data_IF_435874925435
#
_entry.id   IF_435874925435
#
_cell.length_a   1.000
_cell.length_b   1.000
_cell.length_c   1.000
_cell.angle_alpha   90.00
_cell.angle_beta   90.00
_cell.angle_gamma   90.00
#
_symmetry.space_group_name_H-M   'P 1'
#
loop_
_entity.id
_entity.type
_entity.pdbx_description
1 polymer ?
#
# COMPACT_ATOMS: atom_id res chain seq x y z
N UNK A 1 -3.75 -16.35 -33.56
CA UNK A 1 -3.29 -15.63 -32.11
C UNK A 1 -3.72 -15.28 -31.19
N UNK A 2 -4.61 -15.02 -30.41
CA UNK A 2 -5.51 -14.36 -29.54
C UNK A 2 -4.58 -14.20 -28.73
N UNK A 3 -3.59 -13.05 -28.18
CA UNK A 3 -3.03 -12.76 -26.69
C UNK A 3 -3.81 -12.41 -25.79
N UNK A 4 -4.09 -13.56 -25.28
CA UNK A 4 -5.13 -13.49 -23.80
C UNK A 4 -4.52 -12.70 -23.25
N UNK A 5 -4.68 -11.32 -22.73
CA UNK A 5 -4.33 -10.70 -21.53
C UNK A 5 -4.64 -11.38 -20.38
N UNK A 6 -3.58 -11.89 -19.61
CA UNK A 6 -3.64 -11.67 -18.28
C UNK A 6 -4.43 -11.01 -17.62
N UNK A 7 -5.25 -11.21 -16.32
CA UNK A 7 -6.41 -10.16 -15.84
C UNK A 7 -5.37 -9.85 -15.50
N UNK A 8 -5.29 -8.73 -15.02
CA UNK A 8 -3.98 -7.66 -13.92
C UNK A 8 -5.07 -8.48 -12.49
N UNK A 9 -4.08 -8.82 -11.76
CA UNK A 9 -4.36 -9.11 -10.10
C UNK A 9 -4.36 -8.42 -9.15
N UNK A 10 -5.40 -7.76 -9.05
CA UNK A 10 -5.64 -6.61 -7.74
C UNK A 10 -4.46 -7.22 -6.18
N UNK A 11 -4.09 -6.26 -5.41
CA UNK A 11 -3.37 -6.44 -4.32
C UNK A 11 -4.50 -7.07 -2.86
N UNK A 12 -4.15 -7.79 -2.24
CA UNK A 12 -5.27 -8.08 -1.14
C UNK A 12 -4.98 -7.09 -0.41
N UNK A 13 -4.49 -6.27 -0.06
CA UNK A 13 -4.55 -5.09 1.11
C UNK A 13 -4.02 -3.78 -0.02
N UNK A 14 -4.39 -2.70 0.80
CA UNK A 14 -3.71 -1.47 0.19
C UNK A 14 -1.57 -1.41 0.92
N UNK A 15 -1.66 -2.10 2.10
CA UNK A 15 -0.12 -2.28 3.02
C UNK A 15 0.14 -3.18 2.10
N UNK A 16 -0.10 -4.19 1.56
CA UNK A 16 0.69 -4.77 0.46
C UNK A 16 0.94 -4.13 -1.11
N UNK A 17 -0.31 -3.24 -0.87
CA UNK A 17 0.21 -2.32 -2.45
C UNK A 17 1.53 -1.38 -1.97
N UNK A 18 1.57 -0.89 -1.04
CA UNK A 18 2.49 -0.09 -0.71
C UNK A 18 4.08 -0.74 -0.48
N UNK A 19 4.04 -1.96 0.18
CA UNK A 19 5.03 -2.56 0.68
C UNK A 19 6.00 -3.72 -1.07
N UNK A 20 4.99 -3.50 -1.84
CA UNK A 20 5.55 -3.49 -3.29
C UNK A 20 5.62 -2.78 -3.67
N UNK A 21 5.35 -1.25 -3.49
CA UNK A 21 5.81 0.10 -4.26
C UNK A 21 7.35 0.22 -3.88
N UNK A 22 7.25 -0.18 -2.70
CA UNK A 22 8.54 0.23 -2.25
C UNK A 22 9.89 -0.07 -2.63
N UNK A 23 9.49 -1.34 -2.40
CA UNK A 23 10.53 -2.56 -2.93
C UNK A 23 10.65 -2.33 -4.39
N UNK A 24 9.97 -1.75 -5.34
CA UNK A 24 9.94 -1.31 -6.88
C UNK A 24 10.76 -0.40 -6.78
N UNK A 25 10.96 0.48 -6.08
CA UNK A 25 11.10 1.97 -6.08
C UNK A 25 12.62 1.95 -5.14
N UNK A 26 12.94 1.45 -4.37
CA UNK A 26 13.96 0.86 -3.73
C UNK A 26 14.94 0.43 -4.96
N UNK A 27 14.90 -0.19 -5.50
CA UNK A 27 15.59 -0.97 -6.47
C UNK A 27 15.70 0.11 -7.73
N UNK A 28 15.26 1.06 -7.77
CA UNK A 28 15.76 2.39 -8.82
C UNK A 28 16.55 3.31 -8.70
N UNK A 29 16.45 3.37 -6.81
CA UNK A 29 17.61 4.65 -6.52
C UNK A 29 19.09 4.71 -6.54
N UNK A 30 19.58 3.05 -6.17
CA UNK A 30 20.67 2.74 -6.00
C UNK A 30 21.74 2.82 -7.66
N UNK A 31 20.71 2.84 -8.77
CA UNK A 31 21.78 2.39 -9.97
C UNK A 31 22.37 1.49 -10.65
N UNK A 32 21.84 0.68 -9.32
CA UNK A 32 22.36 -0.97 -9.51
C UNK A 32 21.25 -1.33 -10.49
N UNK A 33 20.84 -1.70 -11.75
CA UNK A 33 19.23 -2.45 -12.49
C UNK A 33 19.11 -3.57 -11.58
N UNK A 34 18.09 -3.72 -10.28
CA UNK A 34 17.97 -4.45 -9.47
C UNK A 34 17.07 -5.76 -10.33
N UNK A 35 18.00 -6.71 -10.77
CA UNK A 35 17.85 -7.52 -11.09
C UNK A 35 15.92 -8.05 -11.67
N UNK A 36 15.24 -7.66 -11.92
CA UNK A 36 13.82 -7.45 -11.80
C UNK A 36 13.65 -9.07 -12.66
N UNK A 37 13.57 -9.95 -11.45
CA UNK A 37 12.53 -11.16 -11.50
C UNK A 37 11.46 -10.91 -11.65
N UNK A 38 11.21 -11.28 -13.67
CA UNK A 38 9.79 -10.60 -13.80
C UNK A 38 8.58 -10.95 -12.79
N UNK A 39 8.24 -9.93 -12.28
CA UNK A 39 6.92 -10.13 -11.05
C UNK A 39 5.48 -10.91 -11.90
N UNK A 40 5.69 -12.59 -11.44
CA UNK A 40 4.90 -13.79 -11.53
C UNK A 40 3.74 -13.45 -11.99
N UNK A 41 3.23 -11.81 -11.19
CA UNK A 41 1.64 -11.72 -11.28
C UNK A 41 1.47 -9.83 -11.83
N UNK A 42 0.75 -10.22 -13.31
CA UNK A 42 0.40 -9.16 -13.49
C UNK A 42 -0.19 -8.58 -12.98
N UNK A 43 0.29 -6.43 -12.34
CA UNK A 43 -0.67 -5.98 -11.16
C UNK A 43 -1.38 -4.97 -12.03
N UNK A 44 -2.71 -4.47 -12.05
CA UNK A 44 -3.38 -2.89 -12.32
C UNK A 44 -2.26 -2.20 -12.31
N UNK A 45 -1.49 -1.56 -12.01
CA UNK A 45 -1.10 -0.56 -11.80
C UNK A 45 0.89 -0.78 -11.29
N UNK A 46 1.06 0.39 -12.15
CA UNK A 46 2.46 1.04 -11.64
C UNK A 46 2.71 1.44 -10.35
N UNK A 47 4.10 1.02 -9.92
CA UNK A 47 4.60 1.47 -8.30
C UNK A 47 4.11 2.86 -8.14
N UNK A 48 4.67 3.32 -9.05
CA UNK A 48 4.17 5.47 -8.86
C UNK A 48 2.73 5.75 -8.87
N UNK A 49 1.75 4.90 -9.46
CA UNK A 49 0.35 5.17 -9.27
C UNK A 49 -0.09 5.01 -8.16
N UNK A 50 0.28 4.21 -6.89
CA UNK A 50 0.30 3.80 -5.60
C UNK A 50 1.12 5.31 -4.45
N UNK A 51 2.29 5.48 -5.10
CA UNK A 51 2.72 6.46 -4.27
C UNK A 51 2.56 7.69 -4.68
N UNK A 52 1.66 8.34 -6.22
CA UNK A 52 0.81 9.39 -6.29
C UNK A 52 -0.60 9.66 -5.47
N UNK A 53 -1.33 7.84 -5.08
CA UNK A 53 -1.94 8.73 -4.74
C UNK A 53 -1.79 8.55 -3.10
N UNK A 54 -1.15 7.99 -2.50
CA UNK A 54 -0.39 8.78 -1.06
C UNK A 54 0.01 10.16 -0.96
N UNK A 55 0.54 10.67 -2.36
CA UNK A 55 1.25 11.93 -2.13
C UNK A 55 -0.14 12.63 -2.16
N UNK A 56 -1.25 12.41 -2.88
CA UNK A 56 -2.71 13.07 -3.23
C UNK A 56 -3.15 13.50 -2.05
N UNK A 57 -3.19 12.23 -1.14
CA UNK A 57 -4.06 12.19 -0.09
C UNK A 57 -3.15 13.11 0.83
N UNK A 58 -2.27 12.96 0.88
CA UNK A 58 -1.07 14.12 1.85
C UNK A 58 -1.42 15.53 1.36
N UNK A 59 -1.34 16.09 0.32
CA UNK A 59 -1.47 17.62 -0.36
C UNK A 59 -3.07 17.47 -0.14
N UNK A 60 -4.09 16.70 0.67
CA UNK A 60 -5.98 17.18 0.75
C UNK A 60 -5.37 17.29 2.28
N UNK A 61 -4.35 16.91 3.30
CA UNK A 61 -4.57 17.18 4.18
C UNK A 61 -4.69 16.28 5.18
N UNK A 62 -5.02 14.86 4.41
CA UNK A 62 -6.15 13.78 5.24
C UNK A 62 -5.09 12.75 5.77
N UNK A 63 -3.59 12.61 4.96
CA UNK A 63 -2.23 12.04 5.44
C UNK A 63 -1.64 13.19 5.91
N UNK A 64 -0.97 13.01 7.64
CA UNK A 64 0.11 13.91 8.36
C UNK A 64 1.34 13.81 7.67
N UNK A 65 2.49 14.35 8.15
CA UNK A 65 3.87 14.00 7.84
C UNK A 65 4.05 12.79 9.36
N UNK A 66 3.14 13.08 10.23
CA UNK A 66 3.62 11.58 10.90
C UNK A 66 3.30 10.56 10.26
N UNK A 67 2.28 9.98 9.15
CA UNK A 67 1.89 9.34 8.52
C UNK A 67 3.17 8.72 7.35
N UNK A 68 3.44 9.78 6.94
CA UNK A 68 4.39 9.39 5.96
C UNK A 68 5.86 9.43 6.33
N UNK A 69 6.16 9.62 7.56
CA UNK A 69 7.20 8.98 8.33
C UNK A 69 7.26 8.10 8.39
N UNK A 70 5.68 7.40 9.64
CA UNK A 70 5.96 6.03 9.39
C UNK A 70 5.94 5.23 8.38
N UNK A 71 5.28 5.34 7.20
CA UNK A 71 5.01 4.52 6.02
C UNK A 71 6.34 4.51 5.27
N UNK A 72 6.88 6.17 4.93
CA UNK A 72 8.75 5.41 4.68
C UNK A 72 9.67 4.93 5.58
N UNK A 73 9.47 4.65 7.11
CA UNK A 73 10.34 4.28 7.66
C UNK A 73 9.97 2.84 7.58
N UNK A 74 8.92 2.65 7.68
CA UNK A 74 8.40 0.58 7.37
C UNK A 74 8.23 0.16 6.37
N UNK A 75 8.16 0.94 5.47
CA UNK A 75 8.07 0.68 3.75
C UNK A 75 9.52 0.40 3.74
N UNK A 76 10.83 1.37 3.67
CA UNK A 76 11.47 0.73 3.71
C UNK A 76 12.43 -0.90 4.53
N UNK A 77 11.75 -0.96 5.64
CA UNK A 77 11.49 -2.23 6.51
C UNK A 77 10.80 -3.28 5.29
N UNK A 78 10.49 -3.42 5.07
CA UNK A 78 9.35 -3.88 4.42
C UNK A 78 8.67 -4.75 5.26
N UNK A 79 8.00 -4.31 6.35
CA UNK A 79 7.50 -4.62 7.48
C UNK A 79 6.86 -3.34 7.82
N UNK A 80 5.44 -4.05 8.76
CA UNK A 80 4.80 -3.27 9.60
C UNK A 80 5.20 -3.22 10.85
N UNK A 81 4.97 -2.30 11.71
CA UNK A 81 5.39 -1.56 12.58
C UNK A 81 4.75 -3.02 14.02
N UNK A 82 5.86 -3.63 14.90
CA UNK A 82 5.02 -4.84 15.70
C UNK A 82 4.05 -3.70 16.99
N UNK A 83 2.99 -4.19 16.92
CA UNK A 83 1.80 -4.14 18.05
C UNK A 83 2.37 -4.28 19.76
N UNK A 84 3.57 -5.30 19.75
CA UNK A 84 3.78 -5.61 20.79
C UNK A 84 5.29 -5.31 21.37
N UNK A 85 5.15 -3.85 21.04
CA UNK A 85 6.94 -3.24 20.91
C UNK A 85 6.48 -1.98 21.48
N UNK A 86 6.45 -1.14 22.55
CA UNK A 86 6.15 -0.49 23.50
C UNK A 86 6.48 1.18 21.97
N UNK A 87 7.44 0.88 22.10
CA UNK A 87 8.40 1.68 20.92
C UNK A 87 7.90 1.83 19.79
N UNK A 88 7.21 0.85 19.00
CA UNK A 88 6.69 0.69 17.88
C UNK A 88 4.71 1.00 17.84
N UNK A 89 4.42 1.21 19.20
CA UNK A 89 2.78 0.91 19.18
C UNK A 89 2.06 2.07 18.45
N UNK A 90 3.09 3.45 18.66
CA UNK A 90 2.55 4.84 17.92
C UNK A 90 2.79 5.02 16.55
N UNK A 91 3.67 4.26 16.23
CA UNK A 91 3.83 4.05 14.84
C UNK A 91 3.16 2.84 14.00
N UNK A 92 2.12 2.06 15.11
CA UNK A 92 1.02 0.82 14.37
C UNK A 92 -0.02 1.73 14.12
N UNK A 93 -0.59 2.80 15.46
CA UNK A 93 -1.77 3.31 15.50
C UNK A 93 -1.93 4.09 13.75
N UNK A 94 -0.46 4.95 13.83
CA UNK A 94 -0.19 5.51 12.54
C UNK A 94 -0.34 4.84 11.23
N UNK A 95 0.41 3.76 11.46
CA UNK A 95 0.11 3.02 10.11
C UNK A 95 -1.22 2.16 9.60
N UNK A 96 -2.33 2.21 10.62
CA UNK A 96 -3.45 1.30 10.44
C UNK A 96 -4.13 2.67 10.09
N UNK A 97 -4.35 4.08 10.74
CA UNK A 97 -5.12 5.05 10.34
C UNK A 97 -4.48 5.58 8.89
N UNK A 98 -3.17 5.22 8.61
CA UNK A 98 -3.16 5.66 7.09
C UNK A 98 -3.64 5.05 6.01
N UNK A 99 -3.62 3.45 6.65
CA UNK A 99 -4.51 2.12 6.03
C UNK A 99 -5.45 2.50 5.46
N UNK A 100 -6.29 2.77 6.65
CA UNK A 100 -7.84 3.20 6.75
C UNK A 100 -7.96 4.34 5.83
N UNK A 101 -7.13 4.99 5.23
CA UNK A 101 -7.40 6.36 4.31
C UNK A 101 -6.75 6.06 3.00
N UNK A 102 -5.91 5.17 2.86
CA UNK A 102 -5.09 4.67 1.73
C UNK A 102 -6.32 3.84 0.86
N UNK A 103 -6.96 2.84 1.94
CA UNK A 103 -7.58 1.61 0.83
C UNK A 103 -9.27 2.06 0.21
N UNK A 104 -9.68 3.22 0.78
CA UNK A 104 -10.52 3.29 -0.15
C UNK A 104 -10.11 3.71 -1.72
N UNK A 105 -9.22 4.80 -1.93
CA UNK A 105 -8.82 5.33 -3.16
C UNK A 105 -8.10 4.43 -3.60
N UNK A 106 -7.23 3.46 -3.22
CA UNK A 106 -6.56 2.27 -4.19
C UNK A 106 -8.00 1.53 -4.80
N UNK A 107 -8.87 1.29 -3.65
CA UNK A 107 -9.70 0.32 -4.16
C UNK A 107 -10.95 0.55 -5.50
N UNK A 108 -11.51 1.94 -4.67
CA UNK A 108 -11.54 2.72 -6.38
C UNK A 108 -10.90 2.61 -7.62
N UNK A 109 -9.80 2.81 -7.43
CA UNK A 109 -8.95 2.38 -8.90
C UNK A 109 -8.68 0.98 -9.12
N UNK A 110 -9.33 0.59 -8.50
CA UNK A 110 -9.51 -1.25 -8.77
C UNK A 110 -7.55 -1.88 -8.45
N UNK A 111 -7.04 -1.07 -7.84
CA UNK A 111 -5.55 -1.44 -7.58
C UNK A 111 -5.72 -2.53 -6.53
N UNK A 112 -6.27 -2.64 -5.46
CA UNK A 112 -6.71 -3.66 -4.42
C UNK A 112 -8.09 -4.13 -4.52
N UNK A 113 -8.42 -5.90 -4.28
CA UNK A 113 -9.37 -6.07 -3.64
C UNK A 113 -9.99 -5.00 -2.62
N UNK A 114 -11.65 -4.56 -3.31
CA UNK A 114 -12.38 -4.25 -2.35
C UNK A 114 -12.79 -5.01 -1.38
N UNK A 115 -12.43 -4.84 0.38
CA UNK A 115 -12.96 -5.77 1.15
C UNK A 115 -14.66 -6.11 0.74
N UNK A 116 -15.27 -7.11 0.53
CA UNK A 116 -17.21 -6.29 0.59
C UNK A 116 -17.20 -5.57 1.81
N UNK A 117 -17.89 -4.69 1.78
CA UNK A 117 -18.44 -4.11 2.92
C UNK A 117 -18.89 -4.99 3.58
N UNK A 118 -18.20 -5.98 4.50
CA UNK A 118 -18.74 -6.21 5.87
C UNK A 118 -19.51 -5.49 6.91
N UNK A 119 -20.83 -5.41 6.62
CA UNK A 119 -21.88 -4.89 6.67
C UNK A 119 -21.38 -4.46 8.32
N UNK A 120 -21.40 -3.24 9.07
CA UNK A 120 -21.35 -2.71 9.86
C UNK A 120 -22.40 -3.53 10.82
N UNK A 121 -22.39 -4.80 11.32
CA UNK A 121 -23.25 -4.94 12.60
C UNK A 121 -22.79 -3.99 13.41
N UNK A 122 -22.40 -3.06 13.85
CA UNK A 122 -23.13 -2.45 15.38
C UNK A 122 -24.46 -3.17 15.48
N UNK A 123 -24.46 -4.16 16.06
CA UNK A 123 -25.64 -4.55 16.62
C UNK A 123 -25.79 -4.37 17.87
N UNK A 124 -26.30 -3.11 18.53
CA UNK A 124 -26.79 -2.57 20.21
C UNK A 124 -26.61 -3.92 21.01
N UNK A 125 -25.21 -3.66 21.75
CA UNK A 125 -25.60 -4.00 23.36
C UNK A 125 -25.17 -2.69 23.95
#
# INVERSE_FOLDING_TARGET
MTRQRAAAVPFPSAEEAWLWTCRMVAGNVYGVPVQRVPEPIPRPCQPMDVAHAVDQLYRRSQLTRDHLAVLGHYGRRRSAPDPARDREARARLLWDEAFGLIAPVLAAKGFILREPAETAVFELV
#
